data_IF_661938115087
#
_entry.id   IF_661938115087
#
_cell.length_a   1.000
_cell.length_b   1.000
_cell.length_c   1.000
_cell.angle_alpha   90.00
_cell.angle_beta   90.00
_cell.angle_gamma   90.00
#
_symmetry.space_group_name_H-M   'P 1'
#
loop_
_entity.id
_entity.type
_entity.pdbx_description
1 polymer ?
#
# COMPACT_ATOMS: atom_id res chain seq x y z
N UNK A 1 4.77 -9.31 -14.58
CA UNK A 1 4.25 -10.84 -13.53
C UNK A 1 4.71 -11.74 -12.44
N UNK A 2 4.99 -11.39 -11.01
CA UNK A 2 5.58 -12.58 -10.36
C UNK A 2 6.98 -11.97 -10.39
N UNK A 3 7.10 -10.67 -10.15
CA UNK A 3 8.05 -9.68 -9.86
C UNK A 3 7.91 -9.76 -8.05
N UNK A 4 9.00 -9.37 -7.05
CA UNK A 4 9.38 -9.60 -6.05
C UNK A 4 9.52 -8.15 -5.61
N UNK A 5 8.81 -7.55 -4.25
CA UNK A 5 9.23 -6.38 -3.93
C UNK A 5 9.64 -6.48 -2.10
N UNK A 6 10.22 -5.89 -1.60
CA UNK A 6 10.73 -5.53 -0.18
C UNK A 6 10.94 -3.98 0.04
N UNK A 7 10.09 -3.55 0.83
CA UNK A 7 10.16 -2.32 1.63
C UNK A 7 10.84 -2.29 3.15
N UNK A 8 11.58 -2.27 3.22
CA UNK A 8 11.73 -1.43 4.85
C UNK A 8 11.27 -0.23 5.23
N UNK A 9 10.41 -0.78 5.81
CA UNK A 9 9.74 0.62 6.75
C UNK A 9 10.36 0.45 8.31
N UNK A 10 11.07 1.45 8.95
CA UNK A 10 11.39 2.16 10.49
C UNK A 10 10.93 3.40 10.62
N UNK A 11 10.90 3.47 12.00
CA UNK A 11 10.29 4.39 12.67
C UNK A 11 11.41 5.01 12.72
N UNK A 12 11.68 6.74 12.63
CA UNK A 12 13.00 7.44 12.13
C UNK A 12 13.70 7.27 13.76
N UNK A 13 13.29 6.93 15.10
CA UNK A 13 13.96 7.04 16.18
C UNK A 13 14.77 5.54 15.83
N UNK A 14 14.31 4.38 14.77
CA UNK A 14 14.88 3.57 15.09
C UNK A 14 14.42 2.29 16.22
N UNK A 15 13.03 2.92 17.01
CA UNK A 15 12.54 1.66 17.60
C UNK A 15 11.97 0.81 17.03
N UNK A 16 11.34 0.48 16.43
CA UNK A 16 10.35 -0.80 15.38
C UNK A 16 11.09 -0.21 13.97
N UNK A 17 10.37 -1.57 13.76
CA UNK A 17 10.97 -1.62 11.59
C UNK A 17 10.51 -3.31 11.01
N UNK A 18 9.79 -3.09 9.95
CA UNK A 18 9.13 -3.92 9.26
C UNK A 18 9.66 -3.74 8.22
N UNK A 19 9.56 -5.29 7.06
CA UNK A 19 9.49 -5.46 6.13
C UNK A 19 8.33 -5.78 5.64
N UNK A 20 8.05 -4.71 4.27
CA UNK A 20 6.54 -4.68 3.51
C UNK A 20 6.97 -5.09 2.07
N UNK A 21 6.54 -6.74 2.40
CA UNK A 21 7.11 -7.81 0.81
C UNK A 21 6.04 -8.48 0.47
N UNK A 22 6.39 -9.00 -0.50
CA UNK A 22 5.44 -9.65 -1.77
C UNK A 22 5.44 -9.36 -2.51
N UNK A 23 4.64 -10.23 -3.14
CA UNK A 23 5.00 -10.54 -5.06
C UNK A 23 3.75 -10.17 -5.86
N UNK A 24 3.93 -9.23 -7.15
CA UNK A 24 3.02 -8.95 -7.44
C UNK A 24 2.19 -10.08 -8.52
N UNK A 25 0.73 -10.07 -8.17
CA UNK A 25 0.10 -11.05 -9.35
C UNK A 25 -0.64 -10.56 -9.88
N UNK A 26 -1.24 -8.88 -10.06
CA UNK A 26 -1.17 -8.47 -11.18
C UNK A 26 -0.86 -6.87 -11.52
N UNK A 27 -0.82 -6.52 -12.50
CA UNK A 27 0.09 -5.13 -12.64
C UNK A 27 -0.92 -4.37 -14.41
N UNK A 28 -1.88 -3.79 -13.75
CA UNK A 28 -2.55 -3.34 -15.08
C UNK A 28 -2.19 -1.56 -15.12
N UNK A 29 -0.95 -1.58 -15.50
CA UNK A 29 -0.95 0.33 -15.54
C UNK A 29 -1.33 0.98 -16.16
N UNK A 30 -1.75 1.70 -16.36
CA UNK A 30 -1.70 2.85 -15.10
C UNK A 30 -2.30 2.75 -13.75
N UNK A 31 -3.52 2.19 -14.13
CA UNK A 31 -4.83 2.08 -13.41
C UNK A 31 -5.33 0.96 -12.27
N UNK A 32 -4.25 -0.07 -12.27
CA UNK A 32 -4.13 -0.35 -11.30
C UNK A 32 -3.07 -1.62 -10.93
N UNK A 33 -3.04 -2.24 -9.77
CA UNK A 33 -2.24 -3.50 -9.34
C UNK A 33 -2.41 -4.36 -8.25
N UNK A 34 -2.27 -5.69 -8.25
CA UNK A 34 -2.41 -6.71 -7.64
C UNK A 34 -1.17 -7.59 -6.67
N UNK A 35 -1.29 -7.47 -5.28
CA UNK A 35 -0.37 -8.58 -5.01
C UNK A 35 -0.58 -9.02 -3.67
N UNK A 36 0.06 -10.69 -3.41
CA UNK A 36 0.39 -11.10 -2.37
C UNK A 36 1.13 -10.87 -1.57
N UNK A 37 0.96 -10.56 -0.53
CA UNK A 37 2.14 -10.36 1.01
C UNK A 37 2.48 -11.88 1.35
N UNK A 38 3.75 -11.66 1.43
CA UNK A 38 4.48 -13.14 2.29
C UNK A 38 4.09 -13.81 2.81
N UNK A 39 3.11 -13.32 3.95
CA UNK A 39 2.22 -13.69 4.82
C UNK A 39 0.62 -14.22 4.40
N UNK A 40 0.94 -13.93 3.31
CA UNK A 40 -0.49 -14.59 2.46
C UNK A 40 -1.55 -13.92 2.11
N UNK A 41 -1.49 -12.35 2.74
CA UNK A 41 -2.30 -11.37 2.43
C UNK A 41 -2.95 -10.98 0.84
N UNK A 42 -3.68 -10.64 1.07
CA UNK A 42 -4.07 -10.30 -0.90
C UNK A 42 -4.54 -8.43 -0.83
N UNK A 43 -3.54 -7.74 -1.61
CA UNK A 43 -3.54 -6.61 -1.37
C UNK A 43 -3.91 -6.08 -2.84
N UNK A 44 -5.00 -5.40 -3.31
CA UNK A 44 -5.13 -4.27 -4.34
C UNK A 44 -5.12 -3.23 -4.57
N UNK A 45 -4.41 -2.73 -5.10
CA UNK A 45 -5.05 -0.85 -5.52
C UNK A 45 -5.32 -0.42 -6.92
N UNK A 46 -6.53 0.59 -6.85
CA UNK A 46 -7.01 1.18 -8.20
C UNK A 46 -6.52 2.41 -8.13
N UNK A 47 -6.13 2.85 -9.36
CA UNK A 47 -6.32 4.48 -9.96
C UNK A 47 -7.37 4.98 -10.39
N UNK A 48 -8.38 5.62 -9.93
CA UNK A 48 -9.57 5.60 -10.44
C UNK A 48 -9.70 7.36 -11.19
N UNK A 49 -9.71 7.42 -12.16
CA UNK A 49 -9.78 9.31 -12.92
C UNK A 49 -10.79 9.42 -12.27
N UNK A 50 -11.03 10.90 -11.99
CA UNK A 50 -11.96 12.15 -11.69
C UNK A 50 -11.76 13.21 -11.51
N UNK A 51 -12.69 13.67 -11.22
CA UNK A 51 -12.79 15.35 -11.80
C UNK A 51 -12.21 16.02 -10.63
N UNK A 52 -10.59 16.44 -11.46
CA UNK A 52 -9.67 16.86 -10.41
C UNK A 52 -8.70 16.16 -9.93
N UNK A 53 -8.29 15.11 -10.21
CA UNK A 53 -7.76 14.58 -9.97
C UNK A 53 -7.68 13.08 -10.08
N UNK A 54 -6.66 11.99 -9.07
CA UNK A 54 -6.85 10.85 -9.13
C UNK A 54 -7.17 9.91 -7.95
N UNK A 55 -8.49 9.46 -7.54
CA UNK A 55 -8.88 8.54 -6.29
C UNK A 55 -7.88 7.55 -6.48
N UNK A 56 -7.16 7.09 -5.57
CA UNK A 56 -5.79 6.08 -4.90
C UNK A 56 -6.88 5.16 -4.09
N UNK A 57 -7.50 3.90 -4.34
CA UNK A 57 -7.90 2.66 -3.38
C UNK A 57 -7.75 1.87 -3.33
N UNK A 58 -7.31 1.34 -2.29
CA UNK A 58 -6.65 -0.03 -1.47
C UNK A 58 -7.32 -0.70 -1.17
N UNK A 59 -7.54 -1.88 -1.98
CA UNK A 59 -8.18 -2.71 -0.46
C UNK A 59 -7.42 -4.05 -0.03
N UNK A 60 -7.29 -4.50 1.27
CA UNK A 60 -6.10 -5.33 1.73
C UNK A 60 -7.00 -6.74 2.64
N UNK A 61 -6.46 -7.81 2.87
CA UNK A 61 -6.91 -8.96 3.89
C UNK A 61 -6.63 -7.88 4.62
N UNK A 62 -7.49 -7.97 6.29
CA UNK A 62 -7.04 -8.08 7.32
C UNK A 62 -6.31 -8.80 8.33
N UNK A 63 -5.12 -8.71 8.74
CA UNK A 63 -4.40 -9.81 9.38
C UNK A 63 -5.21 -9.72 11.16
N UNK A 64 -4.85 -11.17 11.66
CA UNK A 64 -5.88 -11.34 13.01
C UNK A 64 -4.99 -10.94 14.12
N UNK A 65 -3.42 -10.51 14.66
CA UNK A 65 -3.51 -9.78 15.31
C UNK A 65 -4.00 -8.63 15.66
N UNK A 66 -3.86 -7.67 14.63
CA UNK A 66 -4.23 -5.97 15.20
C UNK A 66 -5.76 -5.51 14.52
N UNK A 67 -6.21 -4.55 15.33
CA UNK A 67 -7.78 -4.58 15.08
C UNK A 67 -7.99 -3.95 13.43
N UNK A 68 -9.10 -4.34 12.55
CA UNK A 68 -9.36 -3.74 11.63
C UNK A 68 -9.14 -2.47 11.58
N UNK A 69 -9.51 -1.51 12.61
CA UNK A 69 -9.58 -0.01 12.59
C UNK A 69 -7.69 0.46 12.31
N UNK A 70 -7.40 0.10 13.62
CA UNK A 70 -5.78 0.11 13.45
C UNK A 70 -5.01 0.07 12.12
N UNK A 71 -5.04 -1.31 11.28
CA UNK A 71 -4.52 -1.31 10.24
C UNK A 71 -5.17 -0.41 9.06
N UNK A 72 -6.43 -0.16 8.80
CA UNK A 72 -6.93 0.55 8.13
C UNK A 72 -6.20 2.47 8.36
N UNK A 73 -5.91 2.47 9.60
CA UNK A 73 -5.45 4.28 10.03
C UNK A 73 -4.04 3.67 9.64
N UNK A 74 -3.22 2.95 9.74
CA UNK A 74 -2.09 2.17 9.05
C UNK A 74 -1.48 2.37 7.57
N UNK A 75 -2.39 1.99 6.98
CA UNK A 75 -2.69 1.90 5.51
C UNK A 75 -3.02 3.39 5.05
N UNK A 76 -3.90 3.95 5.36
CA UNK A 76 -4.56 5.34 5.30
C UNK A 76 -3.41 6.40 5.10
N UNK A 77 -2.35 6.38 6.65
CA UNK A 77 -1.56 6.53 6.65
C UNK A 77 -0.54 6.42 5.65
N UNK A 78 -0.34 5.54 4.93
CA UNK A 78 0.38 5.46 3.89
C UNK A 78 0.20 6.54 2.54
N UNK A 79 -1.46 6.01 2.26
CA UNK A 79 -1.71 6.94 1.42
C UNK A 79 -1.60 8.57 1.49
N UNK A 80 -1.83 8.78 2.40
CA UNK A 80 -1.73 10.15 2.95
C UNK A 80 -0.07 10.74 2.79
N UNK A 81 0.81 10.09 3.11
CA UNK A 81 2.10 10.39 2.40
C UNK A 81 2.14 10.41 1.11
N UNK A 82 1.51 9.34 0.61
CA UNK A 82 2.04 9.24 -1.00
C UNK A 82 1.12 10.38 -1.48
N UNK A 83 -0.03 10.65 -1.08
CA UNK A 83 -0.73 12.31 -1.27
C UNK A 83 0.41 13.28 -1.54
N UNK A 84 0.62 13.44 -0.50
CA UNK A 84 1.56 14.89 0.26
C UNK A 84 2.28 14.40 -0.50
N UNK A 85 3.47 13.55 -0.58
CA UNK A 85 4.50 13.04 -1.73
C UNK A 85 4.47 13.85 -2.92
N UNK A 86 3.50 12.99 -3.58
CA UNK A 86 2.70 14.02 -5.06
C UNK A 86 2.42 15.34 -5.16
N UNK A 87 1.78 15.84 -4.19
CA UNK A 87 1.57 17.07 -4.46
C UNK A 87 2.51 18.02 -4.09
N UNK A 88 3.17 17.52 -3.37
CA UNK A 88 4.75 18.50 -3.17
C UNK A 88 5.65 18.30 -4.28
N UNK A 89 5.58 17.21 -4.99
CA UNK A 89 6.35 17.23 -6.35
C UNK A 89 5.78 17.83 -7.49
N UNK A 90 4.58 18.65 -7.35
CA UNK A 90 3.49 19.28 -8.35
C UNK A 90 3.97 20.99 -8.82
#
# INVERSE_FOLDING_TARGET
MGGRFCHHMAARDGSTGFDFEGTFTEVTAPTGLGYVMDDGREVSVRFVAEQGGTQVEERFDAESLHSGEQQRAGWQSILDNFKRHMEAAS
#
